data_IF_149908791601
#
_entry.id   IF_149908791601
#
_cell.length_a   1.000
_cell.length_b   1.000
_cell.length_c   1.000
_cell.angle_alpha   90.00
_cell.angle_beta   90.00
_cell.angle_gamma   90.00
#
_symmetry.space_group_name_H-M   'P 1'
#
loop_
_entity.id
_entity.type
_entity.pdbx_description
1 polymer ?
#
# COMPACT_ATOMS: atom_id res chain seq x y z
N UNK A 1 54.66 36.77 1.68
CA UNK A 1 54.17 35.74 3.46
C UNK A 1 53.11 35.19 2.74
N UNK A 2 52.62 34.00 2.25
CA UNK A 2 51.66 33.87 2.21
C UNK A 2 51.00 33.51 3.96
N UNK A 3 49.41 33.81 3.78
CA UNK A 3 49.07 33.57 4.45
C UNK A 3 48.56 32.18 5.41
N UNK A 4 48.43 31.43 5.68
CA UNK A 4 48.54 30.40 6.70
C UNK A 4 47.25 29.68 5.75
N UNK A 5 47.33 28.69 5.05
CA UNK A 5 45.83 28.03 4.29
C UNK A 5 45.17 27.58 5.69
N UNK A 6 44.03 28.32 6.19
CA UNK A 6 43.30 27.27 6.95
C UNK A 6 42.97 25.97 6.74
N UNK A 7 43.06 24.66 7.86
CA UNK A 7 43.32 23.84 7.69
C UNK A 7 41.84 22.90 6.90
N UNK A 8 41.05 23.36 7.00
CA UNK A 8 39.39 23.76 6.44
C UNK A 8 39.80 23.96 4.50
N UNK A 9 40.92 24.72 3.89
CA UNK A 9 40.99 24.78 2.63
C UNK A 9 41.54 23.63 2.06
N UNK A 10 42.26 22.81 3.02
CA UNK A 10 42.99 21.79 1.89
C UNK A 10 41.78 20.49 2.18
N UNK A 11 40.73 20.57 2.54
CA UNK A 11 39.89 19.55 3.06
C UNK A 11 38.71 20.06 1.50
N UNK A 12 38.50 19.19 0.42
CA UNK A 12 37.42 18.86 -0.55
C UNK A 12 36.06 18.69 -0.08
N UNK A 13 35.67 20.13 0.15
CA UNK A 13 33.76 20.16 0.15
C UNK A 13 33.05 19.67 -0.65
N UNK A 14 32.58 18.95 -0.88
CA UNK A 14 31.87 17.98 -1.81
C UNK A 14 30.25 18.40 -1.69
N UNK A 15 29.79 18.97 -3.16
CA UNK A 15 28.32 19.64 -3.15
C UNK A 15 27.65 18.12 -3.79
N UNK A 16 26.58 17.98 -3.36
CA UNK A 16 25.93 16.75 -3.34
C UNK A 16 25.28 16.83 -5.09
N UNK A 17 25.10 15.91 -5.93
CA UNK A 17 25.24 15.45 -7.40
C UNK A 17 23.62 15.78 -7.62
N UNK A 18 23.31 17.38 -8.27
CA UNK A 18 21.89 17.48 -8.74
C UNK A 18 21.62 16.57 -10.15
N UNK A 19 20.46 16.54 -10.25
CA UNK A 19 19.77 15.78 -11.95
C UNK A 19 19.27 17.09 -12.14
N UNK A 20 19.13 16.68 -13.90
CA UNK A 20 18.10 17.30 -14.49
C UNK A 20 16.92 17.45 -14.48
N UNK A 21 15.81 18.34 -14.50
CA UNK A 21 14.80 18.51 -14.78
C UNK A 21 13.82 17.31 -15.48
N UNK A 22 14.63 17.01 -16.33
CA UNK A 22 14.18 15.92 -18.12
C UNK A 22 14.05 14.76 -16.71
N UNK A 23 15.43 14.25 -16.48
CA UNK A 23 15.80 12.97 -15.40
C UNK A 23 14.21 12.52 -14.21
N UNK A 24 14.44 13.85 -13.48
CA UNK A 24 13.23 14.10 -12.47
C UNK A 24 11.97 13.80 -12.83
N UNK A 25 11.54 14.49 -13.94
CA UNK A 25 9.86 14.08 -14.94
C UNK A 25 9.90 12.41 -14.78
N UNK A 26 11.24 11.76 -16.08
CA UNK A 26 11.18 10.46 -16.19
C UNK A 26 11.03 9.57 -14.88
N UNK A 27 11.71 9.34 -13.61
CA UNK A 27 11.30 8.92 -12.59
C UNK A 27 9.87 9.07 -12.04
N UNK A 28 9.25 10.58 -12.37
CA UNK A 28 8.01 10.10 -11.63
C UNK A 28 6.82 9.50 -12.71
N UNK A 29 6.97 9.09 -14.03
CA UNK A 29 6.68 8.34 -14.76
C UNK A 29 6.77 6.36 -14.68
N UNK A 30 8.24 6.94 -13.97
CA UNK A 30 8.69 5.26 -13.54
C UNK A 30 7.93 4.71 -12.28
N UNK A 31 8.03 5.18 -11.43
CA UNK A 31 6.99 5.50 -9.95
C UNK A 31 5.10 5.15 -10.51
N UNK A 32 4.55 5.44 -11.53
CA UNK A 32 3.17 5.43 -12.02
C UNK A 32 3.75 3.75 -12.71
N UNK A 33 4.31 2.99 -13.25
CA UNK A 33 4.41 2.26 -14.17
C UNK A 33 4.93 1.13 -13.43
N UNK A 34 6.12 1.08 -12.69
CA UNK A 34 6.61 -0.29 -12.03
C UNK A 34 5.61 -0.37 -11.09
N UNK A 35 4.67 0.32 -10.04
CA UNK A 35 3.51 -0.48 -9.17
C UNK A 35 4.48 -1.50 -8.23
N UNK A 36 4.16 -2.75 -8.93
CA UNK A 36 4.27 -3.88 -7.92
C UNK A 36 5.49 -5.04 -8.62
N UNK A 37 6.56 -4.75 -9.33
CA UNK A 37 7.45 -4.63 -9.86
C UNK A 37 9.11 -3.94 -9.64
N UNK A 38 9.34 -4.18 -9.03
CA UNK A 38 10.49 -3.35 -8.64
C UNK A 38 11.87 -4.14 -8.42
N UNK A 39 12.57 -4.14 -9.40
CA UNK A 39 13.81 -4.52 -9.57
C UNK A 39 15.06 -3.60 -8.79
N UNK A 40 15.61 -4.63 -7.73
CA UNK A 40 16.52 -4.23 -7.13
C UNK A 40 17.73 -4.48 -7.10
N UNK A 41 19.04 -3.61 -6.59
CA UNK A 41 20.12 -3.79 -7.15
C UNK A 41 20.86 -3.31 -6.22
N UNK A 42 21.77 -3.69 -5.23
CA UNK A 42 22.34 -3.48 -3.95
C UNK A 42 23.81 -3.36 -4.76
N UNK A 43 24.36 -2.10 -4.73
CA UNK A 43 25.89 -1.44 -5.01
C UNK A 43 26.84 -0.97 -2.73
N UNK A 44 27.36 -2.50 -3.49
CA UNK A 44 28.45 -2.72 -1.93
C UNK A 44 29.22 -1.24 -2.31
N UNK A 45 29.27 -0.25 -1.71
CA UNK A 45 30.09 0.89 -1.47
C UNK A 45 31.32 0.98 -0.13
N UNK A 46 31.69 -0.23 0.37
CA UNK A 46 32.51 0.13 1.44
C UNK A 46 31.53 -0.37 2.34
N UNK A 47 31.06 -1.37 2.71
CA UNK A 47 30.14 -1.70 4.06
C UNK A 47 30.37 -2.62 5.24
N UNK A 48 30.32 -2.54 6.22
CA UNK A 48 30.37 -3.42 7.45
C UNK A 48 29.63 -4.81 7.21
N UNK A 49 29.04 -5.04 5.94
CA UNK A 49 27.90 -6.33 6.51
C UNK A 49 26.73 -6.02 6.84
N UNK A 50 26.73 -5.03 7.91
CA UNK A 50 25.86 -4.94 8.30
C UNK A 50 24.41 -4.74 8.11
N UNK A 51 24.14 -3.80 7.24
CA UNK A 51 23.10 -3.23 6.19
C UNK A 51 22.64 -4.33 4.85
N UNK A 52 23.31 -5.20 4.76
CA UNK A 52 23.29 -6.62 3.82
C UNK A 52 22.49 -7.75 4.25
N UNK A 53 23.07 -7.77 5.64
CA UNK A 53 22.13 -8.52 6.62
C UNK A 53 21.02 -8.10 6.32
N UNK A 54 20.21 -7.14 6.57
CA UNK A 54 18.95 -6.48 6.84
C UNK A 54 18.51 -6.39 5.71
N UNK A 55 19.18 -6.10 4.48
CA UNK A 55 18.43 -6.47 2.73
C UNK A 55 17.85 -7.78 2.72
N UNK A 56 19.43 -8.54 2.81
CA UNK A 56 18.45 -10.44 2.98
C UNK A 56 17.51 -10.68 3.85
N UNK A 57 17.68 -10.27 5.52
CA UNK A 57 16.60 -10.53 6.40
C UNK A 57 15.08 -10.20 6.30
N UNK A 58 14.97 -8.79 4.68
CA UNK A 58 13.91 -8.24 4.65
C UNK A 58 13.23 -9.39 3.25
N UNK A 59 14.08 -9.99 2.90
CA UNK A 59 13.06 -11.53 1.86
C UNK A 59 13.04 -12.45 2.38
N UNK A 60 13.41 -12.80 4.07
CA UNK A 60 13.39 -13.62 4.35
C UNK A 60 11.62 -13.95 4.76
N UNK A 61 11.22 -15.68 4.80
CA UNK A 61 9.62 -15.62 4.95
C UNK A 61 9.01 -14.86 6.69
N UNK A 62 9.71 -14.19 7.03
CA UNK A 62 9.39 -13.52 8.22
C UNK A 62 8.60 -11.96 7.46
N UNK A 63 9.39 -11.50 6.88
CA UNK A 63 9.28 -9.70 6.48
C UNK A 63 8.72 -10.08 5.09
N UNK A 64 8.73 -10.69 4.07
CA UNK A 64 8.56 -11.36 2.85
C UNK A 64 8.28 -9.83 1.84
N UNK A 65 9.51 -9.10 1.49
CA UNK A 65 9.38 -8.22 0.74
C UNK A 65 9.26 -8.44 -0.53
N UNK A 66 9.15 -9.71 -1.12
CA UNK A 66 8.70 -10.28 -2.50
C UNK A 66 7.46 -9.77 -2.67
N UNK A 67 6.00 -10.08 -1.59
CA UNK A 67 4.83 -10.08 -1.44
C UNK A 67 4.52 -8.15 -2.34
N UNK A 68 5.23 -7.48 -2.03
CA UNK A 68 5.23 -6.24 -2.20
C UNK A 68 5.83 -5.92 -3.90
N UNK A 69 6.03 -7.03 -4.44
CA UNK A 69 7.00 -6.75 -5.78
C UNK A 69 8.79 -6.61 -5.42
N UNK A 70 8.97 -5.96 -4.66
CA UNK A 70 10.20 -5.90 -4.55
C UNK A 70 11.09 -7.29 -4.88
N UNK A 71 11.84 -7.33 -5.15
CA UNK A 71 13.02 -8.98 -5.72
C UNK A 71 14.65 -8.32 -5.99
N UNK A 72 15.54 -8.69 -5.20
CA UNK A 72 16.85 -8.69 -5.30
C UNK A 72 17.00 -9.08 -6.48
N UNK A 73 18.30 -8.29 -7.70
CA UNK A 73 19.14 -8.84 -8.70
C UNK A 73 20.40 -9.15 -8.65
N UNK A 74 21.01 -9.85 -9.27
CA UNK A 74 22.18 -10.01 -9.37
C UNK A 74 23.20 -8.76 -10.80
N UNK A 75 22.08 -8.17 -10.88
CA UNK A 75 23.02 -7.38 -12.39
C UNK A 75 22.14 -6.25 -12.31
N UNK A 76 23.34 -4.81 -12.40
CA UNK A 76 22.88 -3.53 -12.40
C UNK A 76 22.03 -3.25 -13.79
N UNK A 77 21.76 -4.30 -14.54
CA UNK A 77 21.49 -3.91 -15.85
C UNK A 77 19.62 -4.34 -16.32
N UNK A 78 19.50 -5.20 -15.03
CA UNK A 78 18.14 -5.62 -14.67
C UNK A 78 17.70 -4.83 -13.63
N UNK A 79 18.02 -4.12 -12.80
CA UNK A 79 17.58 -2.91 -11.61
C UNK A 79 16.93 -1.61 -12.29
N UNK A 80 15.78 -1.54 -11.06
CA UNK A 80 15.26 -0.93 -11.75
C UNK A 80 15.72 0.61 -10.39
N UNK A 81 16.15 0.01 -9.65
CA UNK A 81 16.62 0.23 -8.14
C UNK A 81 17.97 0.21 -7.41
N UNK A 82 18.56 1.23 -7.88
CA UNK A 82 20.07 1.37 -7.16
C UNK A 82 19.98 1.63 -5.73
N UNK A 83 20.59 0.06 -4.69
CA UNK A 83 20.39 0.09 -3.36
C UNK A 83 21.79 0.39 -3.29
N UNK A 84 22.19 1.76 -2.68
CA UNK A 84 23.74 2.00 -2.39
C UNK A 84 23.94 2.02 -0.64
N UNK A 85 25.20 0.66 -0.54
CA UNK A 85 25.32 0.61 1.25
C UNK A 85 26.54 1.34 1.26
N UNK A 86 26.66 1.79 3.23
CA UNK A 86 28.62 1.74 3.01
C UNK A 86 28.82 3.86 2.76
N UNK A 87 30.23 3.59 3.53
CA UNK A 87 30.14 5.21 3.28
C UNK A 87 30.95 5.51 2.52
N UNK A 88 30.58 4.89 0.86
CA UNK A 88 31.84 5.05 -0.40
C UNK A 88 32.70 5.38 0.04
N UNK A 89 33.63 3.99 0.29
CA UNK A 89 35.37 4.08 0.42
C UNK A 89 36.22 4.55 -0.82
N UNK A 90 36.65 5.47 -0.92
CA UNK A 90 37.42 6.07 -2.25
C UNK A 90 37.90 4.96 -3.43
N UNK A 91 37.92 3.71 -3.15
CA UNK A 91 38.31 2.63 -4.24
C UNK A 91 37.19 2.19 -4.81
N UNK A 92 35.85 2.66 -3.96
CA UNK A 92 34.96 2.04 -4.58
C UNK A 92 34.18 2.84 -5.70
N UNK A 93 34.68 4.06 -5.57
CA UNK A 93 33.76 4.89 -6.35
C UNK A 93 33.43 4.65 -7.67
N UNK A 94 34.66 4.19 -8.34
CA UNK A 94 34.81 3.93 -9.86
C UNK A 94 33.78 1.94 -10.28
N UNK A 95 33.92 1.23 -9.13
CA UNK A 95 32.94 0.53 -9.58
C UNK A 95 31.41 1.06 -9.26
N UNK A 96 31.40 1.98 -8.28
CA UNK A 96 29.78 2.36 -7.88
C UNK A 96 29.11 3.23 -8.90
N UNK A 97 30.19 4.00 -9.82
CA UNK A 97 29.85 4.75 -10.77
C UNK A 97 29.30 4.15 -12.21
N UNK A 98 30.16 3.12 -11.99
CA UNK A 98 30.40 2.02 -13.66
C UNK A 98 28.47 1.28 -12.94
N UNK A 99 28.39 0.82 -12.06
CA UNK A 99 27.12 0.24 -11.70
C UNK A 99 25.85 1.12 -11.74
N UNK A 100 26.01 2.66 -11.80
CA UNK A 100 24.88 3.46 -11.89
C UNK A 100 24.98 3.83 -13.47
N UNK A 101 26.56 3.71 -13.79
CA UNK A 101 25.75 3.96 -15.57
C UNK A 101 25.47 2.94 -16.68
N UNK A 102 25.85 1.23 -15.81
CA UNK A 102 25.07 0.56 -16.36
C UNK A 102 23.62 0.13 -16.46
N UNK A 103 23.06 0.84 -15.89
CA UNK A 103 22.09 0.55 -15.15
C UNK A 103 21.17 1.40 -16.07
N UNK A 104 20.05 0.58 -16.99
CA UNK A 104 18.74 1.31 -17.59
C UNK A 104 18.59 2.92 -16.85
N UNK A 105 17.96 3.68 -17.72
CA UNK A 105 17.33 5.17 -17.39
C UNK A 105 15.35 4.61 -17.63
N UNK A 106 14.59 4.83 -17.22
CA UNK A 106 14.62 5.83 -16.02
C UNK A 106 14.83 4.83 -14.65
N UNK A 107 15.52 5.37 -13.88
CA UNK A 107 16.26 4.24 -12.36
C UNK A 107 16.47 5.25 -11.02
N UNK A 108 16.09 4.56 -9.86
CA UNK A 108 16.05 5.52 -8.46
C UNK A 108 16.81 4.85 -7.79
N UNK A 109 17.53 5.96 -7.33
CA UNK A 109 18.44 5.36 -6.32
C UNK A 109 18.00 6.10 -4.98
N UNK A 110 18.75 4.88 -4.02
CA UNK A 110 18.37 4.87 -2.87
C UNK A 110 19.72 5.02 -2.04
N UNK A 111 19.73 5.67 -0.97
CA UNK A 111 21.19 5.34 -0.07
C UNK A 111 20.69 5.03 1.10
N UNK A 112 21.14 4.11 1.62
CA UNK A 112 20.16 2.97 2.79
C UNK A 112 21.77 2.63 3.61
N UNK A 113 21.22 3.24 5.11
CA UNK A 113 21.90 3.14 6.39
C UNK A 113 22.39 4.56 6.34
N UNK A 114 22.80 4.85 7.79
CA UNK A 114 23.35 6.15 8.29
C UNK A 114 25.03 6.29 7.73
N UNK A 115 25.63 5.28 7.30
CA UNK A 115 27.13 5.63 6.46
C UNK A 115 26.61 5.92 5.26
N UNK A 116 26.05 4.99 4.29
CA UNK A 116 25.14 5.51 2.83
C UNK A 116 24.62 7.05 3.20
N UNK A 117 24.01 7.21 3.79
CA UNK A 117 23.10 9.04 3.88
C UNK A 117 24.37 9.87 4.46
N UNK A 118 24.94 9.89 5.19
CA UNK A 118 26.15 10.83 5.90
C UNK A 118 27.40 10.49 5.39
N UNK A 119 27.88 9.37 5.44
CA UNK A 119 29.37 8.65 6.30
C UNK A 119 29.20 7.99 7.76
N UNK A 120 27.84 8.31 8.28
CA UNK A 120 27.51 7.82 9.35
C UNK A 120 29.02 7.89 10.77
N UNK A 121 29.65 6.86 11.22
CA UNK A 121 30.32 6.83 12.39
C UNK A 121 31.69 7.20 11.29
N UNK A 122 31.90 7.07 9.90
CA UNK A 122 32.74 7.01 8.79
C UNK A 122 32.96 8.59 8.39
N UNK A 123 32.11 9.70 8.78
CA UNK A 123 31.48 10.61 7.81
C UNK A 123 33.12 11.50 7.38
N UNK A 124 34.27 11.64 8.08
CA UNK A 124 35.29 12.50 8.35
C UNK A 124 36.11 11.96 8.33
N UNK A 125 36.30 10.46 7.57
CA UNK A 125 37.46 9.97 7.72
C UNK A 125 38.27 10.17 6.18
N UNK A 126 39.39 10.18 6.03
CA UNK A 126 39.97 10.37 4.46
C UNK A 126 39.94 9.07 4.12
N UNK A 127 39.57 8.14 3.97
CA UNK A 127 39.29 6.95 3.07
C UNK A 127 37.70 6.85 2.54
N UNK A 128 37.09 7.57 2.79
CA UNK A 128 35.12 8.06 2.78
C UNK A 128 35.18 8.99 1.99
N UNK A 129 34.04 8.95 0.83
CA UNK A 129 33.57 10.20 0.44
C UNK A 129 32.25 10.74 1.15
N UNK A 130 32.20 10.14 2.36
CA UNK A 130 31.28 10.88 3.31
C UNK A 130 29.54 10.34 3.26
N UNK A 131 29.23 9.89 2.02
CA UNK A 131 28.10 10.06 1.71
C UNK A 131 27.71 9.19 0.00
N UNK A 132 26.22 8.65 -0.44
CA UNK A 132 26.28 8.88 -1.87
C UNK A 132 25.87 9.69 -2.89
N UNK A 133 25.65 10.83 -2.00
CA UNK A 133 24.90 12.01 -3.04
C UNK A 133 26.09 12.72 -3.48
N UNK A 134 27.70 12.19 -2.78
CA UNK A 134 28.52 12.91 -3.28
C UNK A 134 29.00 12.60 -4.67
N UNK A 135 28.76 11.28 -5.37
CA UNK A 135 28.94 10.38 -5.89
C UNK A 135 28.16 10.21 -7.42
N UNK A 136 26.89 10.08 -6.65
CA UNK A 136 25.56 9.20 -7.77
C UNK A 136 24.22 10.30 -6.95
N UNK A 137 23.43 10.91 -7.31
CA UNK A 137 22.19 11.81 -7.17
C UNK A 137 21.03 10.33 -6.68
N UNK A 138 21.15 10.90 -5.47
CA UNK A 138 20.42 9.98 -4.63
C UNK A 138 18.41 11.01 -4.20
N UNK A 139 17.66 9.48 -4.30
CA UNK A 139 16.11 10.17 -4.20
C UNK A 139 15.85 9.78 -3.13
N UNK A 140 16.06 8.69 -2.40
CA UNK A 140 15.45 8.28 -1.57
C UNK A 140 16.47 7.71 -0.66
N UNK A 141 16.22 8.14 0.61
CA UNK A 141 16.92 8.16 2.18
C UNK A 141 16.48 7.22 2.94
N UNK A 142 17.06 5.89 2.80
CA UNK A 142 16.91 4.87 4.75
C UNK A 142 17.70 4.90 5.40
N UNK A 143 17.43 6.10 6.64
CA UNK A 143 18.32 5.74 7.60
C UNK A 143 18.17 4.90 8.80
N UNK A 144 19.44 4.63 9.75
CA UNK A 144 19.25 3.36 10.20
C UNK A 144 20.84 2.82 10.12
N UNK A 145 21.55 2.42 11.50
CA UNK A 145 22.89 1.48 11.39
C UNK A 145 22.77 0.11 11.86
N UNK A 146 22.44 -0.91 11.26
CA UNK A 146 21.60 -0.61 10.28
C UNK A 146 20.13 -0.58 10.16
N UNK A 147 19.51 0.22 9.18
CA UNK A 147 17.85 -0.27 9.45
C UNK A 147 17.39 -1.59 9.45
N UNK A 148 16.08 -1.62 10.39
CA UNK A 148 15.97 -2.62 10.20
C UNK A 148 14.88 -3.31 9.10
N UNK A 149 14.91 -4.75 9.07
CA UNK A 149 14.21 -4.87 8.25
C UNK A 149 12.74 -4.61 7.66
N UNK A 150 12.10 -4.27 8.89
CA UNK A 150 10.96 -3.09 8.81
C UNK A 150 10.85 -2.02 8.39
N UNK A 151 12.03 -1.44 8.82
CA UNK A 151 12.27 0.36 8.07
C UNK A 151 12.82 0.06 6.87
N UNK A 152 13.26 -0.78 6.56
CA UNK A 152 13.95 -1.07 4.93
C UNK A 152 12.70 -1.26 4.51
N UNK A 153 11.39 -2.33 4.46
CA UNK A 153 10.03 -2.54 3.54
C UNK A 153 9.54 -1.46 3.87
N UNK A 154 9.07 -0.63 5.10
CA UNK A 154 8.43 1.10 4.95
C UNK A 154 9.32 2.25 3.97
N UNK A 155 11.08 1.73 3.85
CA UNK A 155 11.54 3.15 3.13
C UNK A 155 11.23 2.93 1.61
N UNK A 156 11.17 1.12 1.37
CA UNK A 156 10.60 1.38 -0.19
C UNK A 156 9.02 1.39 -0.84
N UNK A 157 8.18 1.35 0.37
CA UNK A 157 6.74 1.73 0.32
C UNK A 157 6.40 3.52 0.19
N UNK A 158 7.65 3.63 0.78
CA UNK A 158 7.58 5.52 0.67
C UNK A 158 8.30 5.71 -0.59
N UNK A 159 8.94 5.02 -1.52
CA UNK A 159 9.89 5.37 -2.60
C UNK A 159 9.05 4.89 -3.47
N UNK A 160 8.10 3.79 -3.63
CA UNK A 160 7.45 2.90 -4.62
C UNK A 160 6.02 3.93 -4.32
N UNK A 161 5.89 4.91 -3.70
CA UNK A 161 4.34 5.87 -3.53
C UNK A 161 3.62 4.57 -2.88
N UNK A 162 4.27 3.54 -2.48
CA UNK A 162 2.95 2.07 -2.05
C UNK A 162 2.17 2.67 -0.54
N UNK A 163 2.73 4.10 -0.09
CA UNK A 163 1.68 4.35 0.77
C UNK A 163 0.44 5.01 0.39
N UNK A 164 0.54 5.81 -0.61
CA UNK A 164 -0.73 5.95 -0.82
C UNK A 164 -1.95 5.44 -0.98
N UNK A 165 -1.93 4.35 -1.25
CA UNK A 165 -3.19 3.33 -1.08
C UNK A 165 -3.65 3.44 0.25
N UNK A 166 -4.36 4.37 0.25
CA UNK A 166 -4.96 4.77 1.88
C UNK A 166 -6.40 4.28 1.40
N UNK A 167 -6.80 3.45 2.21
CA UNK A 167 -8.11 3.34 2.63
C UNK A 167 -8.81 4.79 2.35
N UNK A 168 -9.84 5.05 1.60
CA UNK A 168 -10.42 6.25 1.73
C UNK A 168 -11.72 6.34 3.49
N UNK A 169 -11.51 6.59 4.16
CA UNK A 169 -12.01 6.87 4.79
C UNK A 169 -12.58 8.25 4.87
N UNK A 170 -13.76 8.39 4.74
CA UNK A 170 -14.36 9.04 4.65
C UNK A 170 -15.38 9.52 5.62
N UNK A 171 -14.79 10.72 6.64
CA UNK A 171 -15.09 10.81 8.23
C UNK A 171 -16.31 11.84 8.18
N UNK A 172 -17.33 11.28 8.09
CA UNK A 172 -18.53 12.12 7.97
C UNK A 172 -18.85 12.99 9.23
N UNK A 173 -18.91 14.18 9.14
CA UNK A 173 -18.92 14.98 10.53
C UNK A 173 -20.58 15.21 10.31
N UNK A 174 -21.56 15.09 11.30
CA UNK A 174 -22.67 15.46 11.21
C UNK A 174 -22.77 16.61 11.24
N UNK A 175 -23.68 17.34 10.43
CA UNK A 175 -24.16 18.98 10.86
C UNK A 175 -25.09 19.36 11.60
N UNK A 176 -25.23 20.22 11.91
CA UNK A 176 -26.22 20.63 12.72
C UNK A 176 -27.51 20.42 12.22
N UNK A 177 -28.50 19.76 12.56
CA UNK A 177 -29.73 19.69 12.30
C UNK A 177 -29.73 17.83 11.20
N UNK A 178 -28.82 17.43 10.43
CA UNK A 178 -28.46 16.38 9.72
C UNK A 178 -29.44 15.23 10.30
N UNK A 179 -30.17 14.83 10.47
CA UNK A 179 -30.84 13.29 10.89
C UNK A 179 -30.49 12.48 9.63
N UNK A 180 -29.91 11.26 10.52
CA UNK A 180 -29.91 10.15 9.95
C UNK A 180 -30.22 9.60 9.07
N UNK A 181 -30.36 9.26 7.55
CA UNK A 181 -31.66 8.47 6.89
C UNK A 181 -31.35 7.15 7.78
N UNK A 182 -32.30 6.68 8.08
CA UNK A 182 -32.65 5.03 8.31
C UNK A 182 -32.74 4.55 7.45
N UNK A 183 -31.96 3.77 6.73
CA UNK A 183 -32.11 2.36 6.15
C UNK A 183 -33.56 1.70 6.12
N UNK A 184 -34.27 1.75 5.01
CA UNK A 184 -35.83 1.10 4.76
C UNK A 184 -36.81 1.43 6.15
N UNK A 185 -37.31 2.57 6.15
CA UNK A 185 -37.65 3.35 7.63
C UNK A 185 -39.47 2.74 7.05
N UNK A 186 -40.01 2.01 6.26
CA UNK A 186 -41.30 1.18 6.04
C UNK A 186 -41.18 0.42 6.94
N UNK A 187 -40.10 -0.52 7.03
CA UNK A 187 -40.07 -1.72 7.93
C UNK A 187 -39.78 -1.64 8.91
N UNK A 188 -40.32 -2.11 9.93
CA UNK A 188 -40.07 -2.60 11.02
C UNK A 188 -39.00 -2.46 11.70
N UNK A 189 -38.06 -2.21 13.02
CA UNK A 189 -36.74 -2.19 13.26
C UNK A 189 -36.56 -3.52 13.43
N UNK A 190 -37.81 -4.59 14.49
CA UNK A 190 -37.71 -5.64 15.09
C UNK A 190 -37.64 -6.79 13.83
N UNK A 191 -37.80 -6.67 13.06
CA UNK A 191 -38.22 -7.44 11.39
C UNK A 191 -36.75 -7.54 11.16
N UNK A 192 -36.29 -6.16 10.38
CA UNK A 192 -35.17 -6.02 10.01
C UNK A 192 -34.10 -6.84 10.28
N UNK A 193 -33.69 -6.29 11.80
CA UNK A 193 -32.85 -7.30 12.48
C UNK A 193 -33.05 -8.82 12.21
N UNK A 194 -33.81 -9.26 12.19
CA UNK A 194 -34.32 -10.75 12.43
C UNK A 194 -34.02 -11.00 10.60
N UNK A 195 -34.18 -10.40 9.69
CA UNK A 195 -34.20 -10.83 8.11
C UNK A 195 -32.45 -10.53 7.99
N UNK A 196 -32.15 -9.66 8.67
CA UNK A 196 -30.29 -9.93 8.34
C UNK A 196 -29.49 -11.02 9.55
N UNK A 197 -30.09 -11.13 10.51
CA UNK A 197 -29.36 -11.98 11.27
C UNK A 197 -29.75 -13.59 10.44
N UNK A 198 -30.67 -13.90 10.15
CA UNK A 198 -31.46 -14.77 9.43
C UNK A 198 -30.54 -15.08 7.94
N UNK A 199 -30.51 -13.97 7.24
CA UNK A 199 -29.58 -13.96 5.83
C UNK A 199 -28.27 -14.32 5.95
N UNK A 200 -27.64 -13.51 7.38
CA UNK A 200 -26.14 -13.69 7.33
C UNK A 200 -25.84 -15.20 8.24
N UNK A 201 -26.59 -15.73 8.54
CA UNK A 201 -27.01 -17.29 9.15
C UNK A 201 -26.63 -18.23 8.03
N UNK A 202 -27.47 -17.78 6.65
CA UNK A 202 -27.43 -18.74 5.75
C UNK A 202 -26.25 -18.55 4.69
N UNK A 203 -25.68 -17.25 4.86
CA UNK A 203 -24.99 -16.76 3.44
C UNK A 203 -23.73 -15.72 3.91
N UNK A 204 -23.30 -16.05 5.73
CA UNK A 204 -22.39 -15.32 5.60
C UNK A 204 -22.28 -13.52 5.68
N UNK A 205 -21.62 -12.52 6.35
CA UNK A 205 -21.55 -11.22 6.36
C UNK A 205 -21.44 -10.79 5.07
N UNK A 206 -21.13 -10.99 4.04
CA UNK A 206 -21.01 -10.08 3.14
C UNK A 206 -22.03 -10.36 1.95
N UNK A 207 -22.17 -11.80 1.73
CA UNK A 207 -22.97 -12.05 0.49
C UNK A 207 -24.89 -11.85 1.05
N UNK A 208 -24.34 -12.41 2.61
CA UNK A 208 -26.38 -11.90 3.59
C UNK A 208 -26.29 -10.38 3.42
N UNK A 209 -26.05 -10.07 2.90
CA UNK A 209 -25.90 -8.40 3.50
C UNK A 209 -26.88 -7.92 2.10
N UNK A 210 -26.10 -8.41 1.27
CA UNK A 210 -26.59 -7.87 0.16
C UNK A 210 -27.89 -8.63 -0.54
N UNK A 211 -28.13 -9.95 -0.09
CA UNK A 211 -29.15 -10.75 -0.07
C UNK A 211 -30.36 -10.35 0.53
N UNK A 212 -30.11 -9.43 1.85
CA UNK A 212 -31.13 -8.79 2.35
C UNK A 212 -31.33 -7.42 2.45
N UNK A 213 -30.58 -6.79 1.44
CA UNK A 213 -30.77 -5.63 1.36
C UNK A 213 -31.60 -5.41 0.03
N UNK A 214 -31.67 -6.55 -1.05
CA UNK A 214 -32.57 -6.65 -2.33
C UNK A 214 -33.74 -7.16 -1.84
N UNK A 215 -33.85 -8.47 -0.90
CA UNK A 215 -35.10 -8.67 -0.61
C UNK A 215 -35.56 -7.44 0.42
N UNK A 216 -35.32 -6.72 1.33
CA UNK A 216 -35.52 -5.85 1.94
C UNK A 216 -36.62 -4.37 1.09
N UNK A 217 -35.57 -3.80 -0.23
CA UNK A 217 -35.95 -3.18 -1.33
C UNK A 217 -37.27 -3.89 -1.46
N UNK A 218 -37.37 -4.89 -2.22
CA UNK A 218 -38.76 -5.64 -2.60
C UNK A 218 -40.00 -5.43 -1.41
N UNK A 219 -39.44 -5.41 -0.04
CA UNK A 219 -40.88 -5.17 0.73
C UNK A 219 -40.79 -3.83 0.73
N UNK A 220 -40.34 -2.77 0.44
CA UNK A 220 -40.62 -1.39 0.57
C UNK A 220 -41.75 -0.70 -0.47
N UNK A 221 -42.74 0.23 -0.17
CA UNK A 221 -43.70 0.77 -0.94
C UNK A 221 -44.70 -0.60 -1.14
N UNK A 222 -44.72 -1.72 -0.82
CA UNK A 222 -46.12 -2.66 -0.21
C UNK A 222 -47.57 -1.37 0.06
N UNK A 223 -47.01 -0.50 0.73
CA UNK A 223 -48.12 0.07 1.70
C UNK A 223 -49.02 1.07 0.88
N UNK A 224 -48.60 1.53 -0.35
CA UNK A 224 -48.67 2.75 -1.20
C UNK A 224 -48.92 2.76 -2.60
N UNK A 225 -49.21 1.02 -3.34
CA UNK A 225 -49.64 1.10 -4.82
C UNK A 225 -51.18 0.06 -4.93
N UNK A 226 -52.24 1.17 -5.20
CA UNK A 226 -53.37 0.33 -5.83
C UNK A 226 -53.20 0.06 -7.07
N UNK A 227 -52.88 -1.72 -7.37
CA UNK A 227 -53.45 -2.90 -8.37
C UNK A 227 -51.59 -3.60 -8.18
N UNK A 228 -51.12 -3.32 -7.10
CA UNK A 228 -50.06 -4.30 -6.91
C UNK A 228 -50.20 -5.56 -6.32
N UNK A 229 -49.36 -6.89 -6.84
CA UNK A 229 -49.38 -8.27 -6.29
C UNK A 229 -49.84 -8.01 -5.08
N UNK A 230 -50.32 -8.83 -4.33
CA UNK A 230 -50.38 -8.94 -2.92
C UNK A 230 -49.04 -9.29 -1.64
N UNK A 231 -48.38 -8.58 -0.64
CA UNK A 231 -47.20 -9.21 -0.61
C UNK A 231 -46.95 -10.77 -0.68
N UNK A 232 -47.58 -11.59 -0.50
CA UNK A 232 -47.29 -12.92 -0.84
C UNK A 232 -47.11 -13.47 -1.91
N UNK A 233 -47.62 -13.12 -2.82
CA UNK A 233 -47.54 -13.14 -4.32
C UNK A 233 -46.02 -12.70 -4.85
N UNK A 234 -45.89 -11.21 -4.35
CA UNK A 234 -44.49 -10.62 -4.79
C UNK A 234 -42.95 -11.19 -4.28
N UNK A 235 -43.68 -12.11 -3.17
CA UNK A 235 -42.58 -12.69 -2.33
C UNK A 235 -42.57 -14.45 -3.12
N UNK A 236 -43.54 -14.81 -3.50
CA UNK A 236 -43.28 -16.31 -4.14
C UNK A 236 -42.71 -15.75 -5.32
N UNK A 237 -43.33 -14.74 -6.66
CA UNK A 237 -42.64 -14.07 -7.64
C UNK A 237 -40.72 -13.86 -7.55
N UNK A 238 -40.54 -13.25 -6.71
CA UNK A 238 -39.40 -13.45 -6.42
C UNK A 238 -38.31 -14.52 -5.85
N UNK A 239 -38.75 -15.76 -5.30
CA UNK A 239 -38.42 -16.99 -5.44
C UNK A 239 -38.29 -17.45 -6.56
N UNK A 240 -39.44 -17.60 -7.46
CA UNK A 240 -39.77 -17.92 -8.74
C UNK A 240 -39.03 -17.56 -9.93
N UNK A 241 -38.41 -16.01 -10.04
CA UNK A 241 -37.46 -15.21 -10.81
C UNK A 241 -35.81 -15.64 -10.59
N UNK A 242 -35.97 -16.25 -9.42
CA UNK A 242 -34.33 -16.51 -9.06
C UNK A 242 -33.46 -17.62 -9.61
N UNK A 243 -32.42 -17.81 -10.45
CA UNK A 243 -31.94 -18.37 -11.05
C UNK A 243 -30.63 -19.60 -10.63
N UNK A 244 -30.27 -18.88 -9.30
CA UNK A 244 -29.17 -19.68 -8.23
C UNK A 244 -30.60 -20.44 -6.79
N UNK A 245 -30.45 -21.70 -6.94
CA UNK A 245 -30.89 -22.67 -6.44
C UNK A 245 -30.54 -22.39 -4.93
N UNK A 246 -29.40 -21.67 -4.34
CA UNK A 246 -29.19 -21.28 -2.86
C UNK A 246 -29.67 -19.65 -2.78
N UNK A 247 -29.58 -19.45 -3.71
CA UNK A 247 -30.13 -18.07 -3.06
C UNK A 247 -31.77 -17.79 -3.38
N UNK A 248 -32.61 -18.68 -4.01
CA UNK A 248 -33.54 -19.05 -4.23
C UNK A 248 -34.27 -19.68 -2.60
N UNK A 249 -33.39 -20.76 -1.96
CA UNK A 249 -33.84 -20.90 -0.48
C UNK A 249 -33.48 -20.17 0.47
N UNK A 250 -32.34 -19.20 0.39
CA UNK A 250 -32.57 -18.42 1.17
C UNK A 250 -33.44 -17.13 1.59
N UNK A 251 -34.34 -16.57 0.29
CA UNK A 251 -34.95 -15.77 -0.11
C UNK A 251 -35.95 -16.20 0.37
N UNK A 252 -36.40 -17.65 -0.21
CA UNK A 252 -38.06 -18.37 0.84
C UNK A 252 -37.99 -18.65 2.01
N UNK A 253 -36.54 -18.44 2.70
CA UNK A 253 -36.51 -18.53 4.10
C UNK A 253 -36.81 -17.23 4.70
N UNK A 254 -36.25 -16.30 4.15
CA UNK A 254 -36.54 -14.71 4.62
C UNK A 254 -37.84 -14.86 4.54
N UNK A 255 -38.75 -14.91 3.56
CA UNK A 255 -39.86 -14.87 3.21
C UNK A 255 -41.06 -15.03 4.36
N UNK A 256 -40.48 -16.77 4.59
CA UNK A 256 -41.46 -17.34 5.70
C UNK A 256 -40.87 -16.83 7.28
N UNK A 257 -39.99 -15.75 7.40
CA UNK A 257 -39.63 -15.09 8.44
C UNK A 257 -40.65 -13.64 8.87
N UNK A 258 -40.96 -13.31 7.29
CA UNK A 258 -41.81 -11.71 6.95
C UNK A 258 -43.21 -12.39 7.08
N UNK A 259 -44.06 -13.96 6.99
CA UNK A 259 -45.24 -14.38 6.99
C UNK A 259 -45.54 -14.99 7.97
N UNK A 260 -44.39 -15.65 8.88
CA UNK A 260 -44.24 -15.32 10.85
C UNK A 260 -44.95 -14.61 11.14
N UNK A 261 -44.27 -12.96 11.08
CA UNK A 261 -44.61 -12.00 11.55
C UNK A 261 -45.49 -11.46 11.27
N UNK A 262 -45.98 -11.57 10.04
CA UNK A 262 -47.55 -10.93 9.97
C UNK A 262 -48.54 -11.69 10.47
N UNK A 263 -48.48 -12.87 10.56
CA UNK A 263 -49.18 -13.93 11.51
C UNK A 263 -49.46 -13.78 13.22
N UNK A 264 -48.81 -12.66 13.44
CA UNK A 264 -48.29 -12.50 14.95
C UNK A 264 -47.78 -13.75 15.48
N UNK A 265 -47.29 -14.88 15.31
CA UNK A 265 -46.35 -16.08 15.73
C UNK A 265 -44.81 -14.97 16.16
N UNK A 266 -44.94 -15.00 17.41
CA UNK A 266 -43.53 -15.00 17.54
C UNK A 266 -42.53 -16.25 17.55
N UNK A 267 -41.70 -16.29 17.56
CA UNK A 267 -40.44 -17.34 17.08
C UNK A 267 -40.75 -18.17 18.64
#
# INVERSE_FOLDING_TARGET
>A
MNAPLAPNALVAEMSPVSTSDQIATMKTALLKNIQRSAYVYRVDCGGCNGCEIEIFSSITPVFDAERFGIKVVASPRHADILLFTGAVTRSMRMPALRAYEAAPDPKIVVSYGACGCTGGIFHDLYCVWGGTDNIVPVDVYIPGCPPTPAATIHGFAVALGLLEQKLKAETHVEAAGEAAALPHPDIPYALRVRLEREARRMAGYRQGRTIVEEFMALLEGHARAPGALTLPDRMTAAVGAERDPRRAEIIGRLAEVVQRTIRGEAP
#
